data_IF_509714440695
#
_entry.id   IF_509714440695
#
_cell.length_a   1.000
_cell.length_b   1.000
_cell.length_c   1.000
_cell.angle_alpha   90.00
_cell.angle_beta   90.00
_cell.angle_gamma   90.00
#
_symmetry.space_group_name_H-M   'P 1'
#
loop_
_entity.id
_entity.type
_entity.pdbx_description
1 polymer ?
#
# COMPACT_ATOMS: atom_id res chain seq x y z
N UNK A 1 27.80 -1.73 3.92
CA UNK A 1 26.60 -0.60 3.70
C UNK A 1 25.91 -0.51 2.60
N UNK A 2 24.76 -0.32 2.16
CA UNK A 2 23.78 -0.63 1.23
C UNK A 2 23.01 0.89 1.15
N UNK A 3 22.90 1.06 -0.26
CA UNK A 3 22.02 2.43 -0.29
C UNK A 3 20.63 1.63 0.00
N UNK A 4 20.13 2.58 0.65
CA UNK A 4 18.35 2.65 0.90
C UNK A 4 17.19 2.03 -0.61
N UNK A 5 17.63 1.78 -1.62
CA UNK A 5 17.39 1.46 -2.86
C UNK A 5 17.55 0.38 -3.01
N UNK A 6 19.38 -0.20 -2.53
CA UNK A 6 19.10 -1.56 -2.79
C UNK A 6 18.36 -1.68 -1.62
N UNK A 7 18.74 -1.76 -0.77
CA UNK A 7 18.19 -2.47 0.70
C UNK A 7 16.53 -2.72 0.56
N UNK A 8 15.80 -1.67 -0.10
CA UNK A 8 14.51 -2.01 -0.47
C UNK A 8 14.50 -3.67 -1.57
N UNK A 9 15.07 -2.41 -2.95
CA UNK A 9 14.93 -3.36 -4.28
C UNK A 9 14.84 -4.96 -3.58
N UNK A 10 16.24 -5.64 -2.81
CA UNK A 10 16.14 -6.48 -2.68
C UNK A 10 15.80 -7.10 -1.10
N UNK A 11 14.86 -6.42 -0.84
CA UNK A 11 13.73 -7.46 0.41
C UNK A 11 14.93 -7.27 1.82
N UNK A 12 15.95 -6.47 2.37
CA UNK A 12 16.99 -6.74 3.24
C UNK A 12 16.12 -6.42 4.11
N UNK A 13 15.87 -7.54 5.17
CA UNK A 13 14.94 -7.34 6.23
C UNK A 13 15.78 -6.72 7.64
N UNK A 14 17.40 -6.71 7.72
CA UNK A 14 18.01 -5.96 8.47
C UNK A 14 17.76 -4.01 8.50
N UNK A 15 17.21 -3.97 7.31
CA UNK A 15 17.56 -2.80 7.18
C UNK A 15 15.82 -2.06 7.46
N UNK A 16 15.39 -3.23 7.19
CA UNK A 16 13.69 -2.43 7.58
C UNK A 16 13.61 -2.33 8.32
N UNK A 17 14.32 -3.46 9.70
CA UNK A 17 13.74 -3.60 11.30
C UNK A 17 14.91 -1.85 11.51
N UNK A 18 15.94 -1.55 11.08
CA UNK A 18 16.50 -0.48 11.47
C UNK A 18 16.45 0.64 11.07
N UNK A 19 15.16 0.78 10.26
CA UNK A 19 14.76 2.06 9.16
C UNK A 19 13.27 2.69 10.24
N UNK A 20 12.17 0.98 10.41
CA UNK A 20 11.62 1.09 11.77
C UNK A 20 11.93 1.33 13.16
N UNK A 21 13.08 0.87 13.55
CA UNK A 21 13.40 1.36 15.15
C UNK A 21 14.06 3.31 14.56
N UNK A 22 14.14 3.87 14.06
CA UNK A 22 14.37 4.56 13.92
C UNK A 22 13.25 5.45 13.32
N UNK A 23 12.64 5.37 12.69
CA UNK A 23 10.91 5.61 12.79
C UNK A 23 10.09 5.55 14.13
N UNK A 24 10.34 4.64 14.71
CA UNK A 24 9.41 4.44 15.79
C UNK A 24 8.19 3.69 15.71
N UNK A 25 7.78 2.98 16.40
CA UNK A 25 6.85 1.86 16.54
C UNK A 25 5.73 2.56 16.38
N UNK A 26 5.21 3.69 16.85
CA UNK A 26 3.99 4.52 16.69
C UNK A 26 3.91 5.36 15.58
N UNK A 27 4.74 5.74 15.09
CA UNK A 27 4.76 6.45 13.55
C UNK A 27 4.38 5.76 12.42
N UNK A 28 5.14 4.21 12.46
CA UNK A 28 5.17 3.66 11.72
C UNK A 28 3.54 2.46 11.60
N UNK A 29 2.89 2.35 12.61
CA UNK A 29 1.38 2.20 12.36
C UNK A 29 0.87 3.41 12.39
N UNK A 30 1.28 4.27 12.40
CA UNK A 30 -0.02 5.18 12.18
C UNK A 30 -0.13 5.64 10.40
N UNK A 31 1.31 5.26 9.52
CA UNK A 31 0.64 5.00 8.70
C UNK A 31 -0.35 3.99 8.08
N UNK A 32 -0.33 2.82 8.58
CA UNK A 32 -0.38 1.76 8.72
C UNK A 32 -2.46 1.90 8.79
N UNK A 33 -3.16 2.98 9.94
CA UNK A 33 -4.34 3.24 9.96
C UNK A 33 -5.41 3.54 8.85
N UNK A 34 -3.99 4.34 7.83
CA UNK A 34 -4.57 4.85 7.27
C UNK A 34 -5.12 4.19 5.65
N UNK A 35 -5.18 3.11 6.13
CA UNK A 35 -5.61 1.51 4.70
C UNK A 35 -6.49 0.62 5.33
N UNK A 36 -7.51 1.54 6.80
CA UNK A 36 -8.07 0.63 6.99
C UNK A 36 -7.76 -1.00 7.58
N UNK A 37 -6.84 -1.36 7.58
CA UNK A 37 -6.85 -2.73 8.13
C UNK A 37 -7.13 -3.59 9.15
N UNK A 38 -8.34 -4.52 8.75
CA UNK A 38 -9.34 -4.88 9.67
C UNK A 38 -8.34 -5.96 11.27
N UNK A 39 -7.50 -6.30 10.98
CA UNK A 39 -6.57 -7.46 11.84
C UNK A 39 -5.95 -6.57 12.21
N UNK A 40 -5.22 -5.54 11.84
CA UNK A 40 -4.16 -4.56 12.86
C UNK A 40 -4.81 -4.10 14.01
N UNK A 41 -4.34 -4.48 15.15
CA UNK A 41 -4.52 -4.20 16.49
C UNK A 41 -3.61 -3.63 17.24
N UNK A 42 -3.87 -2.97 18.39
CA UNK A 42 -3.00 -2.08 19.35
C UNK A 42 -2.02 -3.47 19.75
N UNK A 43 -2.16 -4.66 19.93
CA UNK A 43 -1.17 -5.36 20.82
C UNK A 43 -0.18 -5.94 19.44
N UNK A 44 -0.44 -5.41 17.75
CA UNK A 44 0.48 -5.59 16.44
C UNK A 44 1.40 -4.78 16.88
N UNK A 45 1.43 -3.68 17.74
CA UNK A 45 2.50 -2.28 17.75
C UNK A 45 3.89 -2.81 18.67
N UNK A 46 4.64 -3.47 18.05
CA UNK A 46 6.31 -4.20 18.45
C UNK A 46 6.89 -4.56 16.93
N UNK A 47 8.18 -4.89 17.10
CA UNK A 47 9.25 -4.87 16.14
C UNK A 47 9.26 -5.89 15.47
N UNK A 48 8.56 -7.10 16.57
CA UNK A 48 8.47 -8.55 15.69
C UNK A 48 7.20 -9.12 15.40
N UNK A 49 6.33 -8.16 15.03
CA UNK A 49 4.73 -8.67 14.68
C UNK A 49 4.90 -8.82 13.18
N UNK A 50 4.26 -9.84 13.38
CA UNK A 50 3.28 -10.48 11.76
C UNK A 50 2.16 -10.34 11.56
N UNK A 51 1.71 -9.18 10.73
CA UNK A 51 0.64 -8.91 10.45
C UNK A 51 0.05 -9.29 9.53
N UNK A 52 -1.23 -10.29 10.09
CA UNK A 52 -2.03 -10.96 8.74
C UNK A 52 -2.45 -9.68 8.31
N UNK A 53 -2.97 -9.50 6.80
CA UNK A 53 -3.45 -8.57 6.04
C UNK A 53 -4.34 -9.79 4.79
N UNK A 54 -5.74 -9.71 4.20
CA UNK A 54 -6.01 -10.10 3.43
C UNK A 54 -5.54 -9.67 2.10
N UNK A 55 -5.26 -10.69 0.71
CA UNK A 55 -5.22 -10.22 -0.26
C UNK A 55 -5.47 -8.80 -1.20
N UNK A 56 -7.06 -8.59 -0.91
CA UNK A 56 -7.86 -7.27 -0.67
C UNK A 56 -7.22 -5.86 -0.04
N UNK A 57 -7.36 -6.56 1.27
CA UNK A 57 -6.51 -5.11 2.22
C UNK A 57 -5.60 -4.34 1.33
N UNK A 58 -3.96 -5.75 1.65
CA UNK A 58 -3.21 -5.36 0.71
C UNK A 58 -3.14 -4.79 -0.61
N UNK A 59 -4.37 -5.40 -1.61
CA UNK A 59 -3.84 -4.69 -2.84
C UNK A 59 -4.56 -2.85 -2.68
N UNK A 60 -5.95 -3.46 -2.23
CA UNK A 60 -6.39 -1.41 -1.68
C UNK A 60 -5.35 -0.66 -1.04
N UNK A 61 -4.45 -0.97 -0.48
CA UNK A 61 -3.34 -0.26 0.11
C UNK A 61 -2.65 0.35 -0.77
N UNK A 62 -1.87 -0.54 -1.70
CA UNK A 62 -0.91 -0.77 -3.20
C UNK A 62 -1.38 0.38 -4.07
N UNK A 63 -3.22 0.30 -3.85
CA UNK A 63 -3.47 1.61 -4.80
C UNK A 63 -2.80 3.30 -4.66
N UNK A 64 -2.74 3.14 -3.35
CA UNK A 64 -2.63 4.61 -2.93
C UNK A 64 -1.32 5.16 -3.34
N UNK A 65 -0.57 4.37 -4.23
CA UNK A 65 0.80 4.40 -4.87
C UNK A 65 0.40 5.10 -6.27
N UNK A 66 -0.66 5.01 -6.78
CA UNK A 66 -0.59 5.56 -7.70
C UNK A 66 -0.82 6.85 -7.92
N UNK A 67 -1.20 7.17 -7.16
CA UNK A 67 -1.76 8.73 -7.46
C UNK A 67 -1.68 9.84 -5.59
N UNK A 68 -1.94 8.85 -4.56
CA UNK A 68 -1.69 9.31 -3.20
C UNK A 68 -2.64 9.09 -2.70
N UNK A 69 -4.15 8.92 -3.43
CA UNK A 69 -5.39 8.21 -2.42
C UNK A 69 -5.57 7.19 -2.32
N UNK A 70 -6.14 6.93 -1.10
CA UNK A 70 -7.22 5.79 -1.41
C UNK A 70 -8.78 5.77 -1.31
N UNK A 71 -9.20 4.77 -1.62
CA UNK A 71 -10.47 4.65 -2.25
C UNK A 71 -10.68 2.99 -2.05
N UNK A 72 -12.10 2.54 -0.75
CA UNK A 72 -11.84 1.34 -0.62
C UNK A 72 -12.38 0.52 -1.68
N UNK A 73 -11.87 -0.80 -1.76
CA UNK A 73 -12.27 -1.47 -2.79
C UNK A 73 -13.67 -1.98 -2.89
N UNK A 74 -14.05 -1.95 -4.11
CA UNK A 74 -15.59 -2.60 -4.18
C UNK A 74 -16.12 -3.06 -5.58
N UNK A 75 -16.98 -4.78 -5.25
CA UNK A 75 -17.19 -5.18 -6.52
C UNK A 75 -18.91 -4.46 -6.79
N UNK A 76 -19.58 -3.86 -5.54
CA UNK A 76 -20.46 -3.33 -6.29
C UNK A 76 -20.91 -1.82 -6.86
N UNK A 77 -21.11 -1.38 -7.64
CA UNK A 77 -21.20 0.08 -7.79
C UNK A 77 -22.47 0.72 -8.11
N UNK A 78 -23.99 0.62 -8.05
CA UNK A 78 -25.45 0.61 -7.71
C UNK A 78 -25.72 -0.37 -7.63
N UNK A 79 -26.63 -0.53 -7.16
CA UNK A 79 -28.60 -1.26 -7.28
C UNK A 79 -29.50 -0.12 -7.56
N UNK A 80 -30.05 -0.85 -8.64
CA UNK A 80 -31.53 -0.22 -9.09
C UNK A 80 -32.20 -1.68 -9.42
N UNK A 81 -33.63 -1.26 -9.14
CA UNK A 81 -34.29 -1.79 -9.75
C UNK A 81 -34.74 -1.78 -11.39
N UNK A 82 -35.60 -2.98 -11.46
CA UNK A 82 -35.86 -2.94 -13.41
C UNK A 82 -36.10 -1.51 -13.62
N UNK A 83 -36.90 -0.74 -13.17
CA UNK A 83 -37.27 0.94 -13.64
C UNK A 83 -36.11 1.98 -13.72
N UNK A 84 -34.84 1.40 -13.49
CA UNK A 84 -33.67 2.05 -13.40
C UNK A 84 -33.41 3.05 -12.01
N UNK A 85 -34.60 3.14 -11.16
CA UNK A 85 -34.39 3.87 -9.59
C UNK A 85 -33.49 3.29 -8.95
N UNK A 86 -32.50 4.01 -8.21
CA UNK A 86 -31.25 3.82 -7.56
C UNK A 86 -31.79 3.88 -5.84
N UNK A 87 -31.85 2.18 -5.63
CA UNK A 87 -31.68 2.11 -4.14
C UNK A 87 -30.53 2.43 -3.42
N UNK A 88 -29.41 1.83 -3.93
CA UNK A 88 -28.00 2.17 -3.35
C UNK A 88 -26.57 2.42 -4.10
N UNK A 89 -26.13 3.15 -4.01
CA UNK A 89 -24.75 3.74 -4.36
C UNK A 89 -23.65 4.33 -3.61
N UNK A 90 -22.22 3.78 -3.70
CA UNK A 90 -21.52 4.71 -2.48
C UNK A 90 -21.42 6.31 -2.57
N UNK A 91 -21.71 6.64 -1.74
CA UNK A 91 -20.99 8.13 -0.98
C UNK A 91 -20.10 8.28 -0.56
N UNK A 92 -18.75 7.62 -0.22
CA UNK A 92 -17.61 7.79 0.14
C UNK A 92 -16.38 8.80 -0.90
N UNK A 93 -15.50 9.38 -0.61
CA UNK A 93 -14.58 10.30 -1.48
C UNK A 93 -13.48 9.94 -1.05
N UNK A 94 -12.56 9.54 -2.50
CA UNK A 94 -11.58 9.25 -2.46
C UNK A 94 -10.21 10.11 -1.27
N UNK A 95 -9.77 9.47 -0.27
CA UNK A 95 -8.96 9.91 0.41
C UNK A 95 -7.40 10.01 0.32
N UNK A 96 -6.93 11.67 0.21
CA UNK A 96 -5.55 11.76 0.37
C UNK A 96 -4.70 10.56 1.52
N UNK A 97 -4.28 9.96 1.31
CA UNK A 97 -3.15 9.64 2.28
C UNK A 97 -1.70 10.12 2.14
N UNK A 98 -1.12 10.09 0.57
CA UNK A 98 0.08 10.41 0.42
C UNK A 98 0.50 11.54 0.09
N UNK A 99 1.34 12.21 0.07
CA UNK A 99 1.72 13.81 -1.11
C UNK A 99 2.34 13.18 -2.26
N UNK A 100 2.12 13.97 -3.46
CA UNK A 100 3.05 13.59 -4.42
C UNK A 100 4.45 13.20 -4.45
N UNK A 101 5.18 14.27 -3.46
CA UNK A 101 6.73 13.37 -3.26
C UNK A 101 7.19 12.33 -2.65
N UNK A 102 6.19 11.70 -1.61
CA UNK A 102 5.89 10.17 -1.31
C UNK A 102 5.80 9.01 -2.38
N UNK A 103 4.42 9.50 -2.99
CA UNK A 103 4.01 8.89 -4.19
C UNK A 103 4.88 8.39 -5.11
N UNK A 104 5.91 9.34 -6.21
CA UNK A 104 7.33 9.84 -6.58
C UNK A 104 7.85 8.75 -5.69
N UNK A 105 8.28 8.73 -4.53
CA UNK A 105 9.49 8.08 -4.12
C UNK A 105 9.26 6.46 -4.20
N UNK A 106 7.93 6.32 -3.30
CA UNK A 106 7.65 4.92 -3.84
C UNK A 106 7.71 4.00 -4.61
N UNK A 107 6.85 4.84 -6.33
CA UNK A 107 6.80 4.30 -7.49
C UNK A 107 8.46 4.53 -7.69
N UNK A 108 9.44 4.80 -7.77
CA UNK A 108 11.05 4.58 -7.64
C UNK A 108 11.58 3.16 -7.09
N UNK A 109 10.84 3.77 -5.58
CA UNK A 109 11.42 2.49 -5.02
C UNK A 109 10.81 0.89 -5.84
N UNK A 110 9.73 0.94 -5.80
CA UNK A 110 9.03 -0.47 -6.33
C UNK A 110 9.39 -0.59 -7.79
N UNK A 111 9.29 0.50 -8.53
CA UNK A 111 9.93 -0.14 -10.22
C UNK A 111 11.44 -0.55 -9.66
N UNK A 112 12.11 0.25 -9.12
CA UNK A 112 13.51 -0.60 -8.75
C UNK A 112 13.90 -2.18 -8.37
N UNK A 113 12.54 -2.79 -7.42
CA UNK A 113 12.72 -4.25 -7.54
C UNK A 113 12.15 -4.59 -8.61
N UNK A 114 11.21 -4.35 -9.39
CA UNK A 114 11.28 -5.09 -10.80
C UNK A 114 12.26 -5.00 -12.10
N UNK A 115 13.06 -4.07 -11.57
CA UNK A 115 14.06 -4.06 -12.77
C UNK A 115 15.63 -4.40 -11.89
N UNK A 116 15.57 -4.62 -10.98
CA UNK A 116 17.15 -4.80 -10.21
C UNK A 116 16.76 -5.65 -9.00
N UNK A 117 15.78 -6.16 -8.59
CA UNK A 117 15.47 -7.01 -6.49
C UNK A 117 14.95 -8.21 -6.97
N UNK A 118 14.13 -8.44 -6.18
CA UNK A 118 13.38 -9.90 -5.82
C UNK A 118 12.43 -9.75 -7.02
N UNK A 119 11.74 -9.08 -7.18
CA UNK A 119 10.17 -8.78 -8.40
C UNK A 119 10.93 -9.12 -9.83
N UNK A 120 11.62 -8.91 -10.43
CA UNK A 120 12.25 -9.30 -11.99
C UNK A 120 11.42 -9.76 -12.87
N UNK A 121 11.08 -11.00 -12.03
CA UNK A 121 10.12 -11.87 -12.83
C UNK A 121 8.53 -11.14 -13.61
N UNK A 122 8.17 -10.29 -12.26
CA UNK A 122 7.02 -9.24 -12.47
C UNK A 122 6.90 -8.51 -13.45
N UNK A 123 8.20 -8.07 -13.96
CA UNK A 123 8.32 -6.86 -14.92
C UNK A 123 7.86 -6.57 -15.91
N UNK A 124 7.56 -5.52 -16.49
CA UNK A 124 6.44 -5.36 -17.55
C UNK A 124 6.67 -3.74 -17.94
N UNK A 125 6.77 -3.46 -19.27
CA UNK A 125 6.74 -2.48 -20.19
C UNK A 125 6.37 -1.27 -19.80
N UNK A 126 5.86 -0.34 -18.73
CA UNK A 126 5.02 0.15 -18.07
C UNK A 126 5.26 1.38 -17.22
N UNK A 127 4.36 2.64 -17.19
CA UNK A 127 4.60 3.57 -16.63
C UNK A 127 4.49 3.13 -15.32
N UNK A 128 4.06 2.35 -14.70
CA UNK A 128 3.56 1.59 -13.43
C UNK A 128 3.23 0.00 -13.32
N UNK A 129 4.18 -0.62 -11.97
CA UNK A 129 3.20 -1.96 -12.19
C UNK A 129 3.26 -2.62 -11.07
N UNK A 130 2.35 -1.40 -10.38
CA UNK A 130 1.81 -1.52 -9.18
C UNK A 130 -0.01 -2.31 -9.08
N UNK A 131 -0.29 -2.21 -9.77
CA UNK A 131 -2.11 -2.47 -10.20
C UNK A 131 -2.83 -3.02 -11.28
N UNK A 132 -1.75 -3.46 -12.12
CA UNK A 132 -2.36 -4.32 -13.25
C UNK A 132 -2.97 -5.67 -12.72
#
# INVERSE_FOLDING_TARGET
MVTLRTAFAQSYYTHAIRLFEKTGVETSFKYLDASDFKKVSKKDHSTSSAIGMSPLELTDAYTSFNDGNNQPARAITKVTDQEGKVFYKWKDRSKEIWNKGTVAKMRQLLHGTTLSGTARKAYFPTDYVGDQ
#
